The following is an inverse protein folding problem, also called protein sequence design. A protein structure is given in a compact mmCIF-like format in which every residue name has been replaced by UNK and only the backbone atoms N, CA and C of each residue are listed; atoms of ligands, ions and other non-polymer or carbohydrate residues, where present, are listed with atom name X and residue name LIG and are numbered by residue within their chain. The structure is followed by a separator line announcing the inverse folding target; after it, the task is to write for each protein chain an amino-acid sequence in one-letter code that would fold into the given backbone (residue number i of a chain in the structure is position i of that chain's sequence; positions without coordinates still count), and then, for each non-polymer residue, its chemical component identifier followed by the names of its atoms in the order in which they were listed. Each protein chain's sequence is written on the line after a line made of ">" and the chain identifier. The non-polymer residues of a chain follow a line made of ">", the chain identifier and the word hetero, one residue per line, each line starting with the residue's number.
data_IF_556323119975
#
_entry.id   IF_556323119975
#
_cell.length_a   1.000
_cell.length_b   1.000
_cell.length_c   1.000
_cell.angle_alpha   90.00
_cell.angle_beta   90.00
_cell.angle_gamma   90.00
#
_symmetry.space_group_name_H-M   'P 1'
#
loop_
_entity.id
_entity.type
_entity.pdbx_description
1 polymer ?
#
# COMPACT_ATOMS: atom_id res chain seq x y z
N UNK A 1 44.13 -11.99 -48.91
CA UNK A 1 43.55 -11.44 -47.81
C UNK A 1 42.30 -10.59 -47.87
N UNK A 2 42.84 -9.48 -47.50
CA UNK A 2 41.56 -7.83 -47.81
C UNK A 2 41.05 -8.41 -49.18
N UNK A 3 41.35 -8.72 -50.46
CA UNK A 3 40.19 -8.69 -51.58
C UNK A 3 39.38 -9.71 -51.72
N UNK A 4 39.19 -10.83 -50.67
CA UNK A 4 38.12 -12.00 -50.52
C UNK A 4 37.20 -11.26 -49.50
N UNK A 5 37.68 -10.12 -48.68
CA UNK A 5 36.69 -10.04 -47.72
C UNK A 5 35.77 -9.09 -48.56
N UNK A 6 36.31 -8.32 -49.47
CA UNK A 6 35.75 -7.19 -50.11
C UNK A 6 34.75 -7.80 -51.55
N UNK A 7 34.91 -9.19 -51.75
CA UNK A 7 33.84 -9.91 -52.74
C UNK A 7 33.00 -10.24 -51.84
N UNK A 8 33.01 -10.88 -50.89
CA UNK A 8 31.74 -11.21 -49.69
C UNK A 8 31.35 -9.91 -49.30
N UNK A 9 31.17 -8.92 -49.20
CA UNK A 9 30.64 -7.95 -48.85
C UNK A 9 29.64 -7.47 -49.97
N UNK A 10 30.26 -7.44 -51.24
CA UNK A 10 29.61 -7.18 -52.38
C UNK A 10 28.75 -8.20 -52.87
N UNK A 11 28.37 -9.17 -52.43
CA UNK A 11 27.41 -10.46 -52.78
C UNK A 11 26.19 -10.15 -52.76
N UNK A 12 25.36 -10.22 -53.73
CA UNK A 12 23.80 -10.17 -53.76
C UNK A 12 23.46 -10.72 -53.13
N UNK A 13 23.82 -11.78 -52.28
CA UNK A 13 23.11 -12.50 -51.11
C UNK A 13 23.27 -11.88 -50.28
N UNK A 14 24.17 -11.35 -50.03
CA UNK A 14 24.53 -10.88 -48.20
C UNK A 14 23.79 -9.65 -48.28
N UNK A 15 23.67 -8.53 -49.13
CA UNK A 15 22.75 -7.52 -49.33
C UNK A 15 20.88 -8.17 -49.36
N UNK A 16 20.55 -8.91 -49.41
CA UNK A 16 19.49 -9.17 -49.13
C UNK A 16 19.47 -9.70 -47.83
N UNK A 17 20.11 -10.77 -47.30
CA UNK A 17 19.86 -11.06 -45.64
C UNK A 17 20.19 -9.38 -45.07
N UNK A 18 20.87 -8.46 -45.20
CA UNK A 18 20.87 -7.21 -44.61
C UNK A 18 19.50 -6.46 -44.52
N UNK A 19 18.71 -6.45 -45.94
CA UNK A 19 17.35 -5.61 -46.17
C UNK A 19 16.52 -6.71 -45.49
N UNK A 20 16.69 -8.02 -45.35
CA UNK A 20 15.74 -8.45 -44.58
C UNK A 20 15.70 -8.19 -43.38
N UNK A 21 17.07 -8.46 -42.54
CA UNK A 21 17.09 -8.34 -41.04
C UNK A 21 16.57 -6.56 -40.94
N UNK A 22 16.90 -6.06 -41.16
CA UNK A 22 16.57 -4.33 -41.43
C UNK A 22 15.05 -3.92 -41.40
N UNK A 23 14.13 -4.59 -42.36
CA UNK A 23 13.12 -5.04 -42.53
C UNK A 23 12.36 -5.61 -41.15
N UNK A 24 13.00 -6.88 -40.34
CA UNK A 24 12.42 -7.52 -39.58
C UNK A 24 12.46 -6.56 -37.97
N UNK A 25 13.80 -5.97 -38.06
CA UNK A 25 14.24 -4.84 -37.29
C UNK A 25 12.87 -3.86 -37.08
N UNK A 26 12.46 -3.67 -38.37
CA UNK A 26 11.66 -2.27 -38.08
C UNK A 26 10.46 -2.41 -37.96
N UNK A 27 9.93 -3.63 -37.93
CA UNK A 27 8.78 -4.48 -37.63
C UNK A 27 8.64 -4.89 -36.79
N UNK A 28 9.02 -5.37 -35.47
CA UNK A 28 9.27 -5.23 -34.84
C UNK A 28 9.53 -4.32 -33.33
N UNK A 29 10.30 -3.16 -33.64
CA UNK A 29 10.35 -2.30 -33.14
C UNK A 29 9.00 -1.37 -33.41
N UNK A 30 8.49 -1.36 -34.09
CA UNK A 30 7.20 -0.87 -34.47
C UNK A 30 6.25 -1.18 -33.77
N UNK A 31 5.77 -2.61 -33.65
CA UNK A 31 5.03 -3.13 -32.69
C UNK A 31 5.13 -3.26 -31.84
N UNK A 32 6.54 -3.03 -31.07
CA UNK A 32 6.74 -2.45 -29.82
C UNK A 32 6.04 -0.91 -29.17
N UNK A 33 6.27 -0.20 -30.24
CA UNK A 33 5.90 0.99 -29.88
C UNK A 33 4.31 1.44 -30.17
N UNK A 34 3.84 0.43 -30.98
CA UNK A 34 2.50 0.38 -31.02
C UNK A 34 1.85 -0.21 -29.53
N UNK A 35 2.12 -1.44 -29.35
CA UNK A 35 1.98 -1.49 -27.78
C UNK A 35 1.80 -0.72 -27.10
N UNK A 36 3.34 -0.29 -27.03
CA UNK A 36 3.47 0.79 -25.75
C UNK A 36 2.36 2.06 -25.86
N UNK A 37 1.91 2.17 -26.93
CA UNK A 37 1.22 3.93 -27.48
C UNK A 37 -0.36 3.00 -26.95
N UNK A 38 -0.46 1.71 -27.08
CA UNK A 38 -2.09 1.07 -26.74
C UNK A 38 -1.93 1.40 -25.32
N UNK A 39 -1.30 1.03 -24.80
CA UNK A 39 -1.42 0.87 -23.43
C UNK A 39 -1.30 1.99 -22.75
N UNK A 40 -0.35 3.30 -23.12
CA UNK A 40 -0.26 4.45 -22.45
C UNK A 40 -1.79 5.17 -22.85
N UNK A 41 -2.45 4.54 -23.64
CA UNK A 41 -3.82 5.64 -24.32
C UNK A 41 -5.22 4.98 -23.28
N UNK A 42 -4.67 3.70 -23.22
CA UNK A 42 -5.77 3.06 -22.54
C UNK A 42 -5.71 3.42 -20.92
N UNK A 43 -5.01 3.46 -20.83
CA UNK A 43 -4.35 4.06 -19.07
C UNK A 43 -4.47 5.78 -18.95
N UNK A 44 -4.52 6.54 -19.80
CA UNK A 44 -4.72 8.02 -20.13
C UNK A 44 -6.47 8.19 -20.20
N UNK A 45 -7.21 7.73 -20.22
CA UNK A 45 -8.78 7.47 -20.04
C UNK A 45 -8.99 6.96 -18.75
N UNK A 46 -8.48 6.61 -18.08
CA UNK A 46 -8.67 6.74 -16.26
C UNK A 46 -8.38 7.79 -15.97
N UNK A 47 -7.57 8.76 -16.04
CA UNK A 47 -7.03 10.16 -15.70
C UNK A 47 -8.24 10.51 -16.11
N UNK A 48 -9.08 11.06 -17.03
CA UNK A 48 -9.71 12.00 -16.98
C UNK A 48 -11.26 11.99 -17.13
N UNK A 49 -11.63 10.97 -16.09
CA UNK A 49 -13.27 10.72 -15.61
C UNK A 49 -13.42 11.89 -14.56
N UNK A 50 -12.32 12.46 -14.23
CA UNK A 50 -12.42 13.34 -12.54
C UNK A 50 -12.52 14.64 -13.46
N UNK A 51 -13.66 14.90 -14.30
CA UNK A 51 -13.62 16.69 -14.70
C UNK A 51 -14.83 17.19 -13.82
N UNK A 52 -14.53 17.03 -12.73
CA UNK A 52 -15.40 18.00 -11.44
C UNK A 52 -15.86 19.32 -11.79
N UNK A 53 -17.33 19.12 -12.18
CA UNK A 53 -18.10 20.92 -12.68
C UNK A 53 -18.00 20.91 -11.46
N UNK A 54 -17.47 22.53 -11.06
CA UNK A 54 -17.24 23.46 -10.55
C UNK A 54 -18.14 24.35 -10.19
N UNK A 55 -19.02 23.86 -9.50
CA UNK A 55 -20.36 24.88 -8.91
C UNK A 55 -19.42 25.82 -7.80
N UNK A 56 -19.45 27.57 -7.91
CA UNK A 56 -19.36 27.94 -7.30
C UNK A 56 -20.66 28.50 -6.30
N UNK A 57 -20.37 27.78 -4.83
CA UNK A 57 -21.43 28.37 -3.77
C UNK A 57 -20.89 29.17 -3.31
N UNK A 58 -21.05 30.33 -2.69
CA UNK A 58 -20.48 31.44 -1.55
C UNK A 58 -21.15 31.24 -1.00
N UNK A 59 -20.75 30.86 0.34
CA UNK A 59 -21.05 30.27 2.05
C UNK A 59 -20.86 31.68 2.48
N UNK A 60 -21.51 32.43 3.13
CA UNK A 60 -21.54 33.91 4.21
C UNK A 60 -21.51 32.57 5.53
N UNK A 61 -20.22 32.63 6.30
CA UNK A 61 -20.14 31.64 7.89
C UNK A 61 -21.31 32.79 8.78
N UNK A 62 -21.60 32.34 9.41
CA UNK A 62 -22.90 32.14 10.43
C UNK A 62 -21.41 32.07 11.46
N UNK A 63 -21.76 33.05 12.67
CA UNK A 63 -20.80 32.78 13.73
C UNK A 63 -21.52 31.62 14.50
N UNK A 64 -20.35 30.21 14.62
CA UNK A 64 -20.60 28.85 15.61
C UNK A 64 -20.35 29.37 16.83
N UNK A 65 -21.74 28.70 17.55
CA UNK A 65 -21.58 29.02 18.69
C UNK A 65 -20.98 26.97 19.34
N UNK A 66 -19.81 26.78 20.34
CA UNK A 66 -19.54 25.95 21.20
C UNK A 66 -20.14 25.22 21.77
N UNK A 67 -20.13 23.34 21.31
CA UNK A 67 -19.89 22.28 21.61
C UNK A 67 -19.97 21.04 21.23
N UNK A 68 -18.55 20.71 20.76
CA UNK A 68 -18.23 19.44 20.39
C UNK A 68 -18.64 18.29 21.14
N UNK A 69 -19.89 17.93 20.82
CA UNK A 69 -20.58 16.58 21.16
C UNK A 69 -19.73 15.39 21.28
N UNK A 70 -19.64 14.34 22.23
CA UNK A 70 -18.85 12.82 21.56
C UNK A 70 -19.71 12.19 20.54
N UNK A 71 -19.01 11.20 19.89
CA UNK A 71 -19.74 11.16 18.78
C UNK A 71 -21.28 10.53 19.11
N UNK A 72 -22.13 11.34 18.23
CA UNK A 72 -23.42 10.68 18.83
C UNK A 72 -23.75 9.33 19.40
N UNK A 73 -23.28 8.63 18.40
CA UNK A 73 -23.73 6.73 18.48
C UNK A 73 -23.06 6.16 19.18
N UNK A 74 -21.90 6.78 20.58
CA UNK A 74 -21.35 6.09 21.41
C UNK A 74 -22.88 5.31 22.60
N UNK A 75 -23.63 4.43 22.33
CA UNK A 75 -24.59 4.19 23.22
C UNK A 75 -24.61 4.72 24.91
N UNK A 76 -22.97 4.83 25.16
CA UNK A 76 -23.06 5.49 26.74
C UNK A 76 -21.56 5.87 26.66
N UNK A 77 -21.24 7.51 27.21
CA UNK A 77 -20.29 8.23 27.77
C UNK A 77 -18.68 7.71 28.25
N UNK A 78 -19.32 6.83 29.33
CA UNK A 78 -18.07 5.83 29.66
C UNK A 78 -17.26 5.01 29.14
N UNK A 79 -17.88 4.42 28.06
CA UNK A 79 -17.58 3.43 26.95
C UNK A 79 -16.80 4.18 24.99
N UNK A 80 -16.75 5.77 25.63
CA UNK A 80 -16.10 6.69 24.69
C UNK A 80 -14.52 6.55 25.18
N UNK A 81 -13.72 6.59 24.24
CA UNK A 81 -11.98 6.67 24.41
C UNK A 81 -11.60 7.72 23.50
N UNK A 82 -11.28 9.07 23.56
CA UNK A 82 -10.57 9.78 23.01
C UNK A 82 -8.63 9.14 22.60
N UNK A 83 -8.51 9.83 22.19
CA UNK A 83 -7.10 10.35 21.62
C UNK A 83 -6.38 11.01 22.65
N UNK A 84 -4.82 10.69 23.54
CA UNK A 84 -3.95 11.28 24.40
C UNK A 84 -3.76 11.97 24.05
N UNK A 85 -3.08 12.25 22.69
CA UNK A 85 -2.29 13.24 22.32
C UNK A 85 -3.02 14.39 21.76
N UNK A 86 -2.37 15.58 21.60
CA UNK A 86 -2.29 16.80 21.55
C UNK A 86 -2.61 16.84 19.65
N UNK A 87 -1.58 16.37 19.35
CA UNK A 87 -1.84 16.11 17.87
C UNK A 87 -2.96 15.54 17.02
N UNK A 88 -3.60 14.39 17.90
CA UNK A 88 -4.59 13.58 17.14
C UNK A 88 -5.70 13.81 17.66
N UNK A 89 -6.68 14.80 18.57
CA UNK A 89 -7.51 15.33 18.79
C UNK A 89 -8.74 15.05 18.51
N UNK A 90 -8.63 14.89 17.13
CA UNK A 90 -9.37 14.43 16.02
C UNK A 90 -10.43 12.67 16.00
N UNK A 91 -9.46 11.85 16.94
CA UNK A 91 -10.17 11.24 16.68
C UNK A 91 -10.72 10.33 18.16
N UNK A 92 -11.72 9.63 18.35
CA UNK A 92 -12.61 8.25 19.16
C UNK A 92 -12.63 7.46 18.89
N UNK A 93 -12.65 6.61 20.03
CA UNK A 93 -12.97 5.63 19.67
C UNK A 93 -14.49 4.47 21.24
N UNK A 94 -15.27 4.37 20.18
CA UNK A 94 -15.71 3.63 21.56
C UNK A 94 -16.06 2.12 21.54
N UNK A 95 -16.28 1.48 22.91
CA UNK A 95 -16.33 0.24 22.63
C UNK A 95 -17.77 -0.55 22.81
N UNK A 96 -18.35 -0.85 21.67
CA UNK A 96 -20.00 -1.41 21.58
C UNK A 96 -19.73 -3.05 21.13
N UNK A 97 -20.28 -4.17 21.97
CA UNK A 97 -20.69 -5.23 21.94
C UNK A 97 -19.24 -5.84 21.65
N UNK A 98 -18.47 -5.56 22.42
CA UNK A 98 -16.77 -6.31 22.66
C UNK A 98 -16.39 -5.39 21.52
N UNK A 99 -16.69 -5.24 20.26
CA UNK A 99 -15.83 -4.50 19.44
C UNK A 99 -15.09 -2.36 19.75
N UNK A 100 -14.62 -2.60 19.59
CA UNK A 100 -14.01 -0.93 19.25
C UNK A 100 -14.84 -0.41 17.66
N UNK A 101 -15.23 0.80 18.29
CA UNK A 101 -15.90 1.74 16.00
C UNK A 101 -15.23 2.78 16.43
N UNK A 102 -13.82 3.25 15.75
CA UNK A 102 -13.24 4.41 15.48
C UNK A 102 -14.11 5.44 14.49
N UNK A 103 -13.68 6.49 15.14
CA UNK A 103 -14.56 8.15 14.51
C UNK A 103 -13.28 8.64 14.62
N UNK A 104 -13.98 9.71 13.51
CA UNK A 104 -13.02 10.97 13.22
C UNK A 104 -13.55 12.19 13.24
N UNK A 105 -13.17 13.12 13.91
CA UNK A 105 -13.79 14.41 13.40
C UNK A 105 -13.51 15.20 12.19
N UNK A 106 -14.86 15.97 11.82
CA UNK A 106 -14.32 16.42 11.03
C UNK A 106 -14.99 18.07 11.08
N UNK A 107 -15.04 18.67 9.81
CA UNK A 107 -15.84 20.34 10.10
C UNK A 107 -17.24 19.70 9.90
N UNK A 108 -18.13 18.68 9.60
CA UNK A 108 -19.26 18.19 9.83
C UNK A 108 -19.81 17.68 11.18
N UNK A 109 -18.69 17.16 11.55
CA UNK A 109 -18.68 16.18 13.21
C UNK A 109 -17.85 14.90 12.88
N UNK A 110 -17.99 13.97 13.63
CA UNK A 110 -17.97 12.60 13.96
C UNK A 110 -18.29 11.61 12.54
N UNK A 111 -17.48 11.11 12.02
CA UNK A 111 -17.54 9.78 10.90
C UNK A 111 -17.01 8.52 11.52
N UNK A 112 -17.75 7.34 11.29
CA UNK A 112 -17.40 6.42 11.66
C UNK A 112 -16.13 6.09 10.38
N UNK A 113 -14.90 5.59 11.01
CA UNK A 113 -13.78 5.15 9.76
C UNK A 113 -14.51 3.28 9.57
N UNK A 114 -14.37 3.32 8.32
CA UNK A 114 -15.33 2.14 7.24
C UNK A 114 -15.10 0.74 7.88
N UNK A 115 -13.71 0.43 7.68
CA UNK A 115 -13.63 -0.97 8.01
C UNK A 115 -12.62 -1.26 8.73
N UNK A 116 -12.51 -2.39 9.93
CA UNK A 116 -11.49 -2.65 10.57
C UNK A 116 -10.28 -3.48 9.52
N UNK A 117 -8.80 -3.27 9.51
CA UNK A 117 -8.01 -3.99 8.68
C UNK A 117 -7.09 -4.74 8.86
N UNK A 118 -7.00 -4.88 10.31
CA UNK A 118 -5.95 -5.27 11.48
C UNK A 118 -6.38 -5.38 12.51
N UNK A 119 -6.44 -6.82 13.25
CA UNK A 119 -5.84 -6.50 15.08
C UNK A 119 -5.19 -7.69 15.86
N UNK A 120 -4.66 -6.51 16.74
CA UNK A 120 -3.95 -7.84 17.67
C UNK A 120 -4.31 -7.51 19.00
N UNK A 121 -4.40 -8.36 19.64
CA UNK A 121 -5.56 -8.46 21.01
C UNK A 121 -4.04 -9.05 21.76
N UNK A 122 -3.81 -8.53 22.65
CA UNK A 122 -2.64 -8.31 23.63
C UNK A 122 -3.55 -8.05 25.10
N UNK A 123 -2.97 -8.84 26.47
CA UNK A 123 -3.28 -9.31 27.69
C UNK A 123 -3.87 -7.63 27.76
N UNK A 124 -3.16 -6.20 27.40
CA UNK A 124 -3.79 -4.74 28.61
C UNK A 124 -3.48 -3.99 27.25
N UNK A 125 -3.35 -4.47 26.13
CA UNK A 125 -3.38 -3.24 25.06
C UNK A 125 -4.14 -4.31 23.47
N UNK A 126 -5.03 -3.33 23.09
CA UNK A 126 -5.27 -3.70 21.60
C UNK A 126 -4.50 -2.99 20.26
N UNK A 127 -3.79 -3.35 19.34
CA UNK A 127 -3.37 -2.46 18.09
C UNK A 127 -4.50 -3.26 16.91
N UNK A 128 -4.92 -2.19 16.75
CA UNK A 128 -6.12 -2.27 15.59
C UNK A 128 -6.05 -1.10 14.59
N UNK A 129 -6.28 -1.69 13.39
CA UNK A 129 -6.44 -0.59 12.05
C UNK A 129 -7.51 -0.52 11.66
N UNK A 130 -8.15 0.84 11.08
CA UNK A 130 -8.91 1.05 10.32
C UNK A 130 -8.86 1.76 8.74
N UNK A 131 -9.29 1.36 8.00
CA UNK A 131 -9.70 1.81 6.31
C UNK A 131 -9.90 3.51 6.91
N UNK A 132 -9.58 4.61 6.38
CA UNK A 132 -10.69 5.55 6.12
C UNK A 132 -10.55 6.12 4.97
N UNK A 133 -11.84 5.63 4.38
CA UNK A 133 -12.40 6.13 3.01
C UNK A 133 -13.20 7.02 3.25
N UNK A 134 -12.89 8.41 3.89
CA UNK A 134 -13.98 9.16 4.06
C UNK A 134 -14.37 10.10 2.50
N UNK A 135 -15.22 9.61 1.73
CA UNK A 135 -15.03 10.72 0.82
C UNK A 135 -15.31 12.44 0.72
N UNK A 136 -14.53 12.54 2.13
CA UNK A 136 -14.47 14.11 2.28
C UNK A 136 -12.83 14.11 1.95
N UNK A 137 -11.62 13.10 2.65
CA UNK A 137 -10.44 12.66 2.87
C UNK A 137 -9.38 13.05 1.66
N UNK A 138 -9.18 13.70 1.55
CA UNK A 138 -7.63 14.23 0.15
C UNK A 138 -7.60 12.53 -0.35
N UNK A 139 -8.07 12.12 -1.65
CA UNK A 139 -6.89 10.60 -1.91
C UNK A 139 -5.66 10.79 -1.60
N UNK A 140 -4.68 11.23 -1.35
CA UNK A 140 -3.39 11.03 -0.84
C UNK A 140 -3.71 10.79 0.90
N UNK A 141 -4.60 10.87 1.69
CA UNK A 141 -4.56 10.27 3.12
C UNK A 141 -5.28 9.14 3.53
N UNK A 142 -6.14 8.78 2.04
CA UNK A 142 -6.88 7.44 2.27
C UNK A 142 -5.67 6.06 2.71
N UNK A 143 -6.17 5.08 3.21
CA UNK A 143 -5.37 3.90 3.77
C UNK A 143 -5.64 3.44 5.00
N UNK A 144 -4.77 2.44 5.68
CA UNK A 144 -5.08 1.93 7.06
C UNK A 144 -4.22 2.89 7.76
N UNK A 145 -5.27 3.31 8.94
CA UNK A 145 -4.51 3.73 10.28
C UNK A 145 -4.50 3.09 11.05
N UNK A 146 -3.29 2.93 12.10
CA UNK A 146 -3.23 2.27 12.99
C UNK A 146 -3.15 2.77 14.20
N UNK A 147 -3.80 2.31 15.06
CA UNK A 147 -4.41 2.69 16.47
C UNK A 147 -3.67 1.88 17.84
N UNK A 148 -3.44 2.16 19.03
CA UNK A 148 -3.35 1.56 19.99
C UNK A 148 -4.09 1.92 20.91
N UNK A 149 -4.95 0.50 21.63
CA UNK A 149 -5.89 0.96 22.42
C UNK A 149 -5.58 0.44 24.09
N UNK A 150 -5.39 0.84 25.00
CA UNK A 150 -5.35 0.46 26.06
C UNK A 150 -6.47 0.35 27.18
N UNK A 151 -6.39 -1.05 27.55
CA UNK A 151 -7.89 -1.80 27.83
C UNK A 151 -7.99 -1.18 29.67
N UNK A 152 -7.03 -0.64 29.96
CA UNK A 152 -6.30 -0.61 31.38
C UNK A 152 -6.76 1.16 31.56
N UNK A 153 -5.69 2.17 30.81
CA UNK A 153 -5.80 3.28 31.34
C UNK A 153 -6.80 4.08 30.39
N UNK A 154 -7.87 3.22 29.67
CA UNK A 154 -9.07 3.91 28.78
C UNK A 154 -8.06 4.51 27.64
N UNK A 155 -7.10 4.71 27.23
CA UNK A 155 -6.40 5.67 26.16
C UNK A 155 -6.86 4.78 24.83
N UNK A 156 -6.61 5.50 23.76
CA UNK A 156 -6.66 5.58 22.82
C UNK A 156 -5.62 6.34 22.32
N UNK A 157 -4.79 5.94 21.16
CA UNK A 157 -3.77 6.67 20.67
C UNK A 157 -3.37 6.12 19.04
N UNK A 158 -3.23 6.79 18.30
CA UNK A 158 -2.69 7.12 16.94
C UNK A 158 -0.91 6.51 16.85
N UNK A 159 -0.95 5.22 16.27
CA UNK A 159 0.39 4.65 16.23
C UNK A 159 0.84 4.90 15.06
N UNK A 160 0.22 4.17 13.68
CA UNK A 160 0.98 4.61 12.73
C UNK A 160 -0.34 5.60 11.57
N UNK A 161 0.37 6.56 10.92
CA UNK A 161 -0.60 7.10 10.41
C UNK A 161 -0.17 6.88 8.91
N UNK A 162 -1.51 6.52 7.55
CA UNK A 162 -0.88 6.25 6.40
C UNK A 162 0.32 6.85 5.56
N UNK A 163 0.59 7.69 6.18
CA UNK A 163 1.65 8.77 5.45
C UNK A 163 2.61 9.18 6.30
N UNK A 164 2.40 8.17 7.56
CA UNK A 164 3.99 8.06 7.97
C UNK A 164 4.84 6.66 7.47
N UNK A 165 4.38 5.95 6.25
CA UNK A 165 4.50 4.97 5.72
C UNK A 165 5.12 5.20 4.04
N UNK A 166 6.50 5.08 4.65
CA UNK A 166 7.61 5.77 3.60
C UNK A 166 7.31 4.99 2.25
N UNK A 167 6.36 6.01 1.20
CA UNK A 167 6.15 5.26 -0.04
C UNK A 167 7.85 4.65 -0.69
N UNK A 168 7.57 3.01 -1.64
CA UNK A 168 8.32 2.99 -2.11
C UNK A 168 7.39 2.88 -3.41
N UNK A 169 8.69 3.37 -4.52
CA UNK A 169 8.30 3.62 -5.83
C UNK A 169 7.94 1.88 -6.02
N UNK A 170 6.49 1.58 -6.41
CA UNK A 170 6.07 1.05 -7.37
C UNK A 170 6.23 0.54 -8.79
N UNK A 171 7.72 -0.20 -8.96
CA UNK A 171 7.84 0.11 -10.52
C UNK A 171 6.70 -0.20 -11.67
N UNK A 172 5.82 -1.03 -11.34
CA UNK A 172 4.46 -1.32 -12.16
C UNK A 172 3.90 -0.01 -12.32
N UNK A 173 3.43 1.05 -11.45
CA UNK A 173 2.62 1.68 -11.45
C UNK A 173 3.84 3.01 -11.61
N UNK A 174 5.03 3.44 -11.14
CA UNK A 174 5.62 4.66 -11.20
C UNK A 174 5.07 5.30 -10.65
N UNK A 175 4.30 5.33 -9.90
CA UNK A 175 3.47 6.47 -9.05
C UNK A 175 3.56 6.30 -7.68
N UNK A 176 4.43 7.41 -7.19
CA UNK A 176 5.17 7.26 -5.68
C UNK A 176 4.04 7.78 -4.55
N UNK A 177 2.44 7.35 -5.07
CA UNK A 177 1.61 7.35 -4.14
C UNK A 177 0.83 6.67 -4.31
N UNK A 178 0.74 5.14 -3.79
CA UNK A 178 -0.58 4.11 -3.53
C UNK A 178 -0.76 4.39 -2.03
N UNK A 179 -2.01 4.12 -2.01
CA UNK A 179 -2.86 3.73 -1.14
C UNK A 179 -2.34 2.69 -0.60
N UNK A 180 -1.94 2.58 1.50
CA UNK A 180 -1.11 1.76 2.53
C UNK A 180 -2.75 1.30 2.43
N UNK A 181 -2.57 -0.55 2.39
CA UNK A 181 -3.41 -0.68 3.68
C UNK A 181 -3.11 -1.85 4.34
N UNK A 182 -3.16 -1.75 5.71
CA UNK A 182 -2.66 -2.30 6.49
C UNK A 182 -3.61 -4.00 6.20
N UNK A 183 -3.03 -5.34 5.91
CA UNK A 183 -3.63 -6.55 5.48
C UNK A 183 -4.61 -7.18 6.86
N UNK A 184 -5.17 -7.67 6.59
CA UNK A 184 -6.26 -8.85 7.73
C UNK A 184 -6.28 -9.89 7.10
N UNK A 185 -6.07 -10.64 8.44
CA UNK A 185 -5.72 -12.05 8.56
C UNK A 185 -4.52 -12.53 9.95
N UNK A 186 -4.37 -14.19 9.49
CA UNK A 186 -3.73 -15.06 10.37
C UNK A 186 -2.12 -14.84 10.17
N UNK A 187 -1.92 -13.53 9.11
CA UNK A 187 -0.50 -14.34 8.46
C UNK A 187 0.12 -12.29 8.42
N UNK A 188 -0.28 -11.79 8.82
CA UNK A 188 0.21 -10.35 8.70
C UNK A 188 0.59 -9.06 9.62
N UNK A 189 0.30 -9.90 10.90
CA UNK A 189 0.81 -8.31 12.12
C UNK A 189 1.40 -9.71 13.08
N UNK A 190 2.72 -9.23 13.68
CA UNK A 190 3.33 -9.97 14.62
C UNK A 190 3.86 -9.32 15.41
N UNK A 191 4.62 -9.79 16.77
CA UNK A 191 5.21 -8.88 17.71
C UNK A 191 6.52 -9.11 17.56
N UNK A 192 7.90 -9.04 17.99
CA UNK A 192 8.75 -9.82 18.40
C UNK A 192 8.66 -10.54 19.93
N UNK A 193 9.28 -11.33 20.35
CA UNK A 193 9.58 -12.13 21.28
C UNK A 193 9.34 -11.78 22.40
N UNK A 194 10.24 -10.01 22.47
CA UNK A 194 10.05 -9.59 23.93
C UNK A 194 8.68 -7.92 23.24
N UNK A 195 8.17 -8.26 22.51
CA UNK A 195 6.98 -7.19 22.37
C UNK A 195 7.39 -5.74 22.13
N UNK A 196 8.92 -5.68 21.75
CA UNK A 196 9.13 -4.31 21.57
C UNK A 196 9.11 -3.63 20.04
N UNK A 197 8.92 -4.88 19.05
CA UNK A 197 8.78 -4.70 17.22
C UNK A 197 7.18 -5.05 17.31
N UNK A 198 6.83 -4.41 16.62
CA UNK A 198 5.29 -4.70 15.59
C UNK A 198 5.51 -4.82 14.01
N UNK A 199 5.07 -5.87 13.75
CA UNK A 199 5.84 -6.09 12.04
C UNK A 199 4.38 -5.28 11.06
N UNK A 200 4.05 -4.86 10.66
CA UNK A 200 3.10 -5.09 9.47
C UNK A 200 3.27 -4.82 8.41
N UNK A 201 2.51 -5.97 8.06
CA UNK A 201 2.53 -6.20 6.51
C UNK A 201 1.28 -5.01 5.67
N UNK A 202 1.61 -4.28 4.75
CA UNK A 202 0.72 -3.63 3.87
C UNK A 202 0.61 -4.22 2.63
N UNK A 203 -0.44 -4.26 1.86
CA UNK A 203 -0.89 -3.47 0.49
C UNK A 203 -0.92 -2.87 -0.28
N UNK A 204 -0.01 -2.42 -1.10
CA UNK A 204 -0.84 -1.16 -1.72
C UNK A 204 -1.38 -2.26 -3.19
N UNK A 205 -2.48 -1.88 -3.54
CA UNK A 205 -3.28 -2.88 -4.57
C UNK A 205 -3.18 -1.39 -5.79
N UNK A 206 -2.84 -2.55 -6.86
CA UNK A 206 -3.21 -1.71 -8.11
C UNK A 206 -4.12 -2.89 -9.52
N UNK A 207 -5.36 -2.21 -9.38
CA UNK A 207 -6.51 -3.31 -10.08
C UNK A 207 -7.26 -4.51 -9.09
N UNK A 208 -6.57 -5.26 -9.56
CA UNK A 208 -6.91 -6.69 -9.02
C UNK A 208 -5.79 -7.80 -8.37
N UNK A 209 -4.82 -7.15 -8.42
CA UNK A 209 -3.66 -7.32 -7.61
C UNK A 209 -3.03 -6.33 -6.87
N UNK A 210 -2.47 -7.07 -5.95
CA UNK A 210 -1.73 -5.83 -4.44
C UNK A 210 -0.20 -6.49 -4.13
N UNK A 211 0.60 -5.03 -4.26
CA UNK A 211 2.18 -5.26 -3.59
C UNK A 211 2.21 -5.49 -2.24
N UNK A 212 2.45 -6.73 -1.98
CA UNK A 212 2.94 -6.66 -0.34
C UNK A 212 4.08 -6.29 0.10
N UNK A 213 3.87 -5.51 1.45
CA UNK A 213 5.43 -5.15 1.93
C UNK A 213 5.47 -5.00 3.66
N UNK A 214 6.45 -5.78 4.05
CA UNK A 214 7.35 -5.86 5.58
C UNK A 214 7.48 -4.27 6.01
N UNK A 215 6.66 -4.07 7.02
CA UNK A 215 7.25 -3.15 7.85
C UNK A 215 7.73 -3.90 9.07
N UNK A 216 8.47 -3.06 9.59
CA UNK A 216 8.74 -3.16 11.47
C UNK A 216 9.21 -1.87 12.28
N UNK A 217 7.62 -1.94 13.11
CA UNK A 217 7.78 -0.79 13.98
C UNK A 217 7.98 -0.73 15.39
N UNK A 218 9.36 0.00 15.78
CA UNK A 218 9.80 -0.05 17.11
C UNK A 218 9.15 0.86 17.94
N UNK A 219 8.62 0.12 19.14
CA UNK A 219 7.78 1.08 20.25
C UNK A 219 8.34 1.96 21.08
N UNK A 220 9.58 1.65 21.32
CA UNK A 220 10.86 2.49 22.14
C UNK A 220 11.47 3.93 21.38
N UNK A 221 11.39 3.41 20.29
CA UNK A 221 11.79 4.53 19.24
C UNK A 221 11.13 5.49 18.36
N UNK A 222 10.18 4.66 18.48
CA UNK A 222 8.95 5.28 17.81
C UNK A 222 9.61 5.13 16.10
N UNK A 223 9.83 4.56 15.64
CA UNK A 223 10.39 4.62 14.70
C UNK A 223 9.44 3.21 13.42
N UNK A 224 9.84 3.71 12.20
CA UNK A 224 9.14 2.39 11.21
C UNK A 224 9.91 2.14 10.26
N UNK A 225 10.49 0.93 10.19
CA UNK A 225 11.74 0.78 8.96
C UNK A 225 10.81 -0.46 7.90
N UNK A 226 11.12 0.42 6.93
CA UNK A 226 11.08 -0.61 5.77
C UNK A 226 11.54 -2.04 5.53
N UNK A 227 11.48 -3.34 5.25
CA UNK A 227 12.20 -4.84 5.34
C UNK A 227 12.17 -5.08 4.16
N UNK A 228 11.09 -5.11 3.40
CA UNK A 228 10.99 -5.25 1.94
C UNK A 228 9.54 -5.86 1.09
N UNK A 229 10.17 -6.21 0.03
CA UNK A 229 8.27 -6.57 -0.53
C UNK A 229 8.37 -8.13 -0.23
N UNK A 230 7.17 -8.85 0.29
CA UNK A 230 6.90 -10.11 0.87
C UNK A 230 6.44 -10.93 -0.39
N UNK A 231 6.98 -12.29 -0.47
CA UNK A 231 6.27 -13.41 -1.71
C UNK A 231 5.23 -14.03 -1.13
N UNK A 232 4.38 -14.07 -2.23
CA UNK A 232 2.97 -15.18 -1.94
C UNK A 232 2.57 -15.94 -2.27
N UNK A 233 2.92 -17.12 -1.91
CA UNK A 233 2.63 -18.66 -1.98
C UNK A 233 1.51 -19.59 -1.56
N UNK A 234 0.53 -18.75 -1.72
CA UNK A 234 -0.19 -19.21 -1.07
C UNK A 234 -1.07 -18.43 0.27
N UNK A 235 0.19 -18.58 1.02
CA UNK A 235 0.38 -17.44 2.65
C UNK A 235 1.82 -16.91 2.61
N UNK A 236 2.13 -15.80 3.53
CA UNK A 236 3.45 -15.20 3.30
C UNK A 236 4.09 -16.24 4.30
N UNK A 237 5.29 -16.28 4.25
CA UNK A 237 6.59 -16.93 5.38
C UNK A 237 7.09 -15.79 5.89
N UNK A 238 7.19 -15.41 7.24
CA UNK A 238 7.41 -14.69 8.42
C UNK A 238 8.03 -15.23 9.74
N UNK A 239 9.26 -15.43 10.56
CA UNK A 239 9.05 -15.90 11.30
C UNK A 239 10.57 -15.14 12.35
N UNK A 240 10.10 -15.13 13.75
CA UNK A 240 11.13 -14.55 14.28
C UNK A 240 12.51 -15.81 14.80
N UNK A 241 13.17 -15.44 14.50
CA UNK A 241 14.76 -16.07 14.82
C UNK A 241 14.99 -15.39 16.47
N UNK A 242 14.74 -14.40 16.45
CA UNK A 242 15.29 -14.02 18.26
C UNK A 242 14.67 -12.85 18.16
N UNK A 243 14.90 -11.98 19.47
CA UNK A 243 14.10 -10.48 19.74
C UNK A 243 14.32 -9.43 18.25
N UNK A 244 15.54 -9.81 17.60
CA UNK A 244 15.69 -8.33 16.65
C UNK A 244 15.60 -9.04 15.57
N UNK A 245 15.62 -10.57 14.85
CA UNK A 245 16.14 -10.67 14.00
C UNK A 245 14.95 -11.60 13.44
N UNK A 246 14.55 -11.83 11.99
CA UNK A 246 13.80 -11.93 11.26
C UNK A 246 14.45 -13.26 10.14
N UNK A 247 13.75 -14.34 9.95
CA UNK A 247 13.47 -15.35 8.56
C UNK A 247 12.15 -14.79 8.03
N UNK A 248 12.18 -14.53 6.79
CA UNK A 248 10.85 -14.46 5.74
C UNK A 248 11.41 -14.47 4.08
N UNK A 249 10.43 -14.94 3.34
CA UNK A 249 10.42 -14.76 2.10
C UNK A 249 10.73 -14.00 1.16
N UNK A 250 11.00 -13.13 0.71
CA UNK A 250 10.91 -12.00 0.19
C UNK A 250 10.31 -12.12 -1.80
N UNK A 251 10.08 -11.35 -1.87
CA UNK A 251 9.07 -11.06 -3.49
C UNK A 251 9.38 -9.73 -3.74
N UNK A 252 9.36 -9.80 -5.55
CA UNK A 252 9.00 -8.70 -6.36
C UNK A 252 8.31 -8.97 -7.28
N UNK A 253 7.90 -7.76 -7.81
CA UNK A 253 7.14 -8.03 -8.83
C UNK A 253 8.15 -7.52 -10.20
N UNK A 254 7.76 -8.07 -11.31
CA UNK A 254 8.51 -8.32 -12.71
C UNK A 254 7.67 -8.15 -13.81
N UNK A 255 7.81 -7.48 -14.90
CA UNK A 255 7.25 -6.87 -15.88
C UNK A 255 6.97 -9.19 -16.71
N UNK A 256 6.19 -9.38 -17.06
CA UNK A 256 5.65 -10.29 -17.86
C UNK A 256 7.10 -10.76 -18.89
N UNK A 257 7.60 -11.89 -19.33
CA UNK A 257 8.58 -11.85 -20.28
C UNK A 257 7.73 -13.10 -21.03
N UNK A 258 8.06 -13.08 -22.60
CA UNK A 258 7.59 -14.24 -23.31
C UNK A 258 7.60 -15.92 -22.84
N UNK A 259 8.98 -15.83 -22.20
CA UNK A 259 8.64 -17.05 -21.48
C UNK A 259 8.30 -17.52 -20.05
N UNK A 260 7.57 -16.57 -19.70
CA UNK A 260 6.55 -16.84 -18.24
C UNK A 260 5.57 -17.42 -19.26
N UNK A 261 5.30 -18.41 -18.56
CA UNK A 261 4.47 -20.10 -18.45
C UNK A 261 2.98 -19.59 -17.80
N UNK A 262 3.21 -18.82 -16.56
CA UNK A 262 1.54 -18.81 -16.11
C UNK A 262 0.80 -17.63 -16.58
N UNK A 263 -0.18 -18.87 -16.63
CA UNK A 263 -1.28 -18.24 -17.54
C UNK A 263 -1.93 -16.56 -16.26
N UNK A 264 -2.00 -15.60 -17.24
CA UNK A 264 -2.23 -14.56 -16.06
C UNK A 264 -2.64 -13.46 -16.75
N UNK A 265 -3.89 -12.64 -16.62
CA UNK A 265 -4.13 -11.30 -17.37
C UNK A 265 -3.35 -10.34 -16.55
N UNK A 266 -2.77 -10.59 -15.66
CA UNK A 266 -2.01 -9.73 -15.01
C UNK A 266 -0.57 -9.38 -15.97
N UNK A 267 -0.02 -8.13 -16.49
CA UNK A 267 0.88 -7.63 -17.23
C UNK A 267 2.31 -7.98 -16.27
N UNK A 268 2.06 -8.33 -15.09
CA UNK A 268 3.51 -8.48 -13.67
C UNK A 268 3.38 -10.19 -13.42
N UNK A 269 4.67 -10.54 -13.02
CA UNK A 269 4.56 -11.45 -11.94
C UNK A 269 5.44 -11.36 -10.94
N UNK A 270 5.06 -12.30 -9.98
CA UNK A 270 5.31 -11.95 -8.69
C UNK A 270 6.97 -13.01 -8.30
N UNK A 271 7.97 -12.73 -8.29
CA UNK A 271 9.43 -13.39 -8.77
C UNK A 271 9.67 -13.95 -7.11
N UNK A 272 9.93 -14.77 -6.70
CA UNK A 272 10.58 -15.56 -5.34
C UNK A 272 12.21 -15.10 -5.70
N UNK A 273 11.99 -14.03 -4.15
CA UNK A 273 13.48 -13.68 -4.15
C UNK A 273 13.90 -14.89 -2.87
N UNK A 274 13.70 -16.05 -2.52
CA UNK A 274 13.91 -16.43 -1.56
C UNK A 274 13.46 -16.26 -0.14
N UNK A 275 14.37 -17.42 0.36
CA UNK A 275 14.27 -16.65 2.46
C UNK A 275 15.22 -15.73 2.38
N UNK A 276 15.13 -14.68 3.20
CA UNK A 276 16.20 -13.51 3.81
C UNK A 276 16.03 -13.62 4.98
N UNK A 277 17.10 -13.28 5.68
CA UNK A 277 17.47 -12.74 7.20
C UNK A 277 17.63 -11.26 7.34
N UNK A 278 17.16 -10.85 8.40
CA UNK A 278 17.31 -9.39 8.27
C UNK A 278 17.18 -8.94 10.01
N UNK A 279 18.09 -8.13 10.45
CA UNK A 279 18.28 -7.69 11.80
C UNK A 279 17.53 -6.23 12.26
N UNK A 280 16.72 -5.93 12.37
CA UNK A 280 16.27 -4.62 13.30
C UNK A 280 16.79 -3.70 13.87
#
# INVERSE_FOLDING_TARGET
>A
MREKLFSFINSPKLLIVLFVYSVIITLVSGLSLIKWNYWKNKFAGYKEQNNSKIYNLSITPLPSPLTKSPPATCINESSTLFTGNENDKEFAACLEDGKYNVYRETLDGYYPMVEETGRLDLDKQIIISYEDYSGQVPKKDLGSRVFMVDKTGKKFNVLLDPLDIPNKEDWISGVQYNVIYAVYGNETWSLSPDKNILLLTVSSCWGCDASYHLYAYNFFSKELKYIGGLYRDGQFYIEWIDINTLRWRGGRWRERTANDTEEGHFPAIQEDLGYKITSL
#
